data_IF_812396227027
#
_entry.id   IF_812396227027
#
_cell.length_a   1.000
_cell.length_b   1.000
_cell.length_c   1.000
_cell.angle_alpha   90.00
_cell.angle_beta   90.00
_cell.angle_gamma   90.00
#
_symmetry.space_group_name_H-M   'P 1'
#
loop_
_entity.id
_entity.type
_entity.pdbx_description
1 polymer ?
#
# COMPACT_ATOMS: atom_id res chain seq x y z
N UNK A 1 10.18 -28.54 -6.94
CA UNK A 1 10.34 -27.86 -8.72
C UNK A 1 10.60 -26.42 -7.96
N UNK A 2 11.01 -25.04 -7.57
CA UNK A 2 11.41 -24.28 -7.86
C UNK A 2 10.69 -23.53 -6.27
N UNK A 3 11.61 -23.78 -5.29
CA UNK A 3 11.51 -22.72 -3.74
C UNK A 3 11.38 -21.46 -3.95
N UNK A 4 9.93 -20.72 -4.79
CA UNK A 4 9.41 -19.57 -5.53
C UNK A 4 8.61 -18.69 -4.38
N UNK A 5 8.96 -18.69 -3.27
CA UNK A 5 8.53 -18.26 -2.21
C UNK A 5 9.06 -17.18 -0.97
N UNK A 6 10.27 -17.01 -1.68
CA UNK A 6 11.68 -16.11 -1.29
C UNK A 6 10.85 -14.24 -1.53
N UNK A 7 9.72 -13.78 -1.48
CA UNK A 7 8.85 -13.01 -1.57
C UNK A 7 9.08 -12.13 -0.29
N UNK A 8 10.02 -11.09 -0.54
CA UNK A 8 10.40 -10.40 0.62
C UNK A 8 9.46 -9.19 0.82
N UNK A 9 8.63 -9.39 2.16
CA UNK A 9 7.93 -8.88 2.88
C UNK A 9 8.27 -7.59 3.44
N UNK A 10 8.18 -6.18 3.07
CA UNK A 10 8.94 -5.68 3.80
C UNK A 10 8.34 -5.23 5.33
N UNK A 11 8.94 -5.04 6.34
CA UNK A 11 8.40 -4.65 7.69
C UNK A 11 7.46 -3.89 7.78
N UNK A 12 7.39 -2.82 7.05
CA UNK A 12 5.96 -2.38 7.59
C UNK A 12 4.99 -3.01 6.91
N UNK A 13 4.74 -3.83 5.72
CA UNK A 13 3.71 -4.68 5.50
C UNK A 13 3.20 -5.63 6.41
N UNK A 14 4.35 -6.27 7.07
CA UNK A 14 4.55 -7.25 8.03
C UNK A 14 3.69 -6.64 9.44
N UNK A 15 3.79 -5.73 9.73
CA UNK A 15 3.31 -4.73 10.67
C UNK A 15 1.67 -4.38 10.40
N UNK A 16 1.33 -4.32 9.26
CA UNK A 16 -0.30 -4.33 9.40
C UNK A 16 -0.84 -5.68 9.46
N UNK A 17 -0.03 -7.04 9.53
CA UNK A 17 -0.95 -8.29 9.97
C UNK A 17 -0.17 -8.82 11.20
N UNK A 18 0.98 -7.88 11.71
CA UNK A 18 1.07 -8.71 13.09
C UNK A 18 0.18 -7.73 14.36
N UNK A 19 0.55 -8.64 15.52
CA UNK A 19 -0.56 -8.11 16.63
C UNK A 19 0.43 -7.22 17.15
N UNK A 20 0.11 -6.55 18.11
CA UNK A 20 0.36 -5.88 18.93
C UNK A 20 2.15 -6.36 19.90
N UNK A 21 2.18 -7.81 19.57
CA UNK A 21 3.55 -8.71 20.20
C UNK A 21 4.34 -8.72 19.17
N UNK A 22 3.84 -8.60 17.91
CA UNK A 22 4.90 -8.66 16.62
C UNK A 22 4.50 -9.84 16.15
N UNK A 23 3.45 -10.53 16.71
CA UNK A 23 3.14 -12.12 15.82
C UNK A 23 2.33 -11.64 14.30
N UNK A 24 2.55 -12.72 13.76
CA UNK A 24 1.68 -12.05 12.54
C UNK A 24 0.16 -13.47 12.84
N UNK A 25 -0.81 -12.44 12.44
CA UNK A 25 -2.36 -12.78 12.96
C UNK A 25 -2.38 -13.81 11.51
N UNK A 26 -1.82 -14.06 10.65
CA UNK A 26 -2.38 -14.98 9.10
C UNK A 26 -0.37 -15.40 8.73
N UNK A 27 -0.96 -16.37 7.96
CA UNK A 27 -0.02 -17.41 7.62
C UNK A 27 1.08 -16.83 7.01
N UNK A 28 2.44 -17.08 6.72
CA UNK A 28 3.32 -16.73 5.79
C UNK A 28 3.10 -16.64 4.31
N UNK A 29 2.24 -17.72 3.55
CA UNK A 29 1.84 -17.67 2.72
C UNK A 29 1.25 -17.11 2.08
N UNK A 30 -0.05 -16.55 3.03
CA UNK A 30 -1.08 -15.80 3.06
C UNK A 30 -0.62 -14.39 2.51
N UNK A 31 0.22 -14.70 3.61
CA UNK A 31 1.06 -12.67 3.76
C UNK A 31 1.77 -12.41 2.60
N UNK A 32 2.57 -13.31 2.12
CA UNK A 32 2.63 -13.05 0.34
C UNK A 32 2.03 -12.75 -0.59
N UNK A 33 0.87 -13.74 -0.77
CA UNK A 33 -0.25 -13.26 -1.53
C UNK A 33 -0.72 -12.08 -1.41
N UNK A 34 -0.99 -11.56 -0.17
CA UNK A 34 -1.56 -10.44 -0.01
C UNK A 34 -0.84 -9.21 -0.07
N UNK A 35 0.59 -9.10 0.45
CA UNK A 35 1.50 -8.35 -0.07
C UNK A 35 1.63 -8.14 -2.03
N UNK A 36 1.68 -9.10 -2.47
CA UNK A 36 1.72 -9.33 -3.76
C UNK A 36 0.41 -8.82 -4.80
N UNK A 37 -1.11 -9.11 -4.26
CA UNK A 37 -2.12 -8.10 -4.44
C UNK A 37 -1.81 -6.42 -4.32
N UNK A 38 -1.34 -6.00 -2.84
CA UNK A 38 -1.37 -4.91 -2.42
C UNK A 38 -0.31 -4.25 -3.62
N UNK A 39 0.69 -5.06 -3.51
CA UNK A 39 2.32 -3.94 -4.59
C UNK A 39 1.46 -3.65 -5.95
N UNK A 40 0.95 -5.02 -6.43
CA UNK A 40 0.44 -4.75 -8.11
C UNK A 40 -0.70 -3.79 -7.98
N UNK A 41 -1.35 -3.88 -6.90
CA UNK A 41 -3.08 -2.53 -7.11
C UNK A 41 -2.37 -1.21 -6.62
N UNK A 42 -0.89 -1.11 -6.19
CA UNK A 42 -0.38 0.47 -6.07
C UNK A 42 0.26 0.44 -7.11
N UNK A 43 0.94 -0.24 -7.96
CA UNK A 43 1.38 -0.35 -9.60
C UNK A 43 0.21 -0.17 -10.36
N UNK A 44 -0.89 -0.35 -10.24
CA UNK A 44 -1.73 -0.13 -10.99
C UNK A 44 -2.53 0.73 -10.68
N UNK A 45 -2.57 1.70 -9.83
CA UNK A 45 -2.61 2.87 -9.18
C UNK A 45 -1.95 4.12 -9.41
N UNK A 46 -0.24 3.72 -10.12
CA UNK A 46 0.11 4.72 -10.78
C UNK A 46 -0.10 5.67 -11.70
N UNK A 47 -0.64 5.28 -12.41
CA UNK A 47 -1.47 5.88 -13.85
C UNK A 47 -2.52 6.78 -13.68
N UNK A 48 -3.69 6.00 -12.10
CA UNK A 48 -4.90 6.72 -12.26
C UNK A 48 -4.56 7.56 -11.45
N UNK A 49 -3.32 7.69 -10.60
CA UNK A 49 -3.22 8.92 -9.88
C UNK A 49 -2.80 9.90 -10.26
N UNK A 50 -1.69 9.91 -11.21
CA UNK A 50 -0.97 10.80 -12.28
C UNK A 50 -2.05 11.44 -12.98
N UNK A 51 -3.21 10.82 -13.31
CA UNK A 51 -4.51 11.25 -14.26
C UNK A 51 -5.10 12.06 -13.38
N UNK A 52 -5.38 11.63 -12.47
CA UNK A 52 -6.52 12.22 -11.55
C UNK A 52 -6.04 13.66 -11.16
N UNK A 53 -4.36 13.52 -10.96
CA UNK A 53 -4.14 14.88 -10.60
C UNK A 53 -3.95 16.20 -11.68
N UNK A 54 -3.71 15.35 -13.05
CA UNK A 54 -3.64 16.36 -14.05
C UNK A 54 -5.20 17.02 -14.57
N UNK A 55 -5.99 15.99 -14.86
CA UNK A 55 -7.35 15.94 -15.21
C UNK A 55 -8.03 17.06 -14.53
N UNK A 56 -7.84 16.75 -12.90
CA UNK A 56 -8.39 18.05 -12.06
C UNK A 56 -7.74 18.98 -11.48
N UNK A 57 -6.89 19.12 -11.79
CA UNK A 57 -5.47 20.15 -11.28
C UNK A 57 -5.29 19.92 -10.05
N UNK A 58 -6.01 18.66 -9.32
CA UNK A 58 -5.37 19.01 -7.90
C UNK A 58 -4.40 18.58 -7.12
N UNK A 59 -4.24 18.76 -5.61
CA UNK A 59 -2.94 18.69 -5.05
C UNK A 59 -2.63 16.87 -5.08
N UNK A 60 -1.89 16.60 -4.43
CA UNK A 60 -1.09 15.06 -4.51
C UNK A 60 -1.61 14.50 -3.31
N UNK A 61 -1.87 15.35 -2.49
CA UNK A 61 -2.91 14.76 -0.96
C UNK A 61 -4.38 14.58 -1.29
N UNK A 62 -5.19 15.38 -1.90
CA UNK A 62 -6.34 15.32 -2.84
C UNK A 62 -6.64 13.92 -3.55
N UNK A 63 -5.52 14.05 -4.37
CA UNK A 63 -5.95 12.66 -4.68
C UNK A 63 -5.17 11.33 -4.21
N UNK A 64 -4.34 11.04 -2.88
CA UNK A 64 -4.06 10.13 -1.95
C UNK A 64 -5.25 10.23 -1.51
N UNK A 65 -6.00 11.09 -0.82
CA UNK A 65 -6.86 10.77 -0.32
C UNK A 65 -8.47 10.45 -0.76
N UNK A 66 -8.39 10.69 -2.27
CA UNK A 66 -9.74 10.17 -2.83
C UNK A 66 -9.27 8.68 -3.04
N UNK A 67 -8.20 8.18 -3.04
CA UNK A 67 -7.58 6.48 -3.62
C UNK A 67 -7.52 5.97 -2.10
N UNK A 68 -7.13 6.65 -1.21
CA UNK A 68 -7.75 6.19 -0.02
C UNK A 68 -9.15 6.11 0.32
N UNK A 69 -9.94 6.92 0.09
CA UNK A 69 -11.57 6.56 0.38
C UNK A 69 -11.93 5.51 -0.49
N UNK A 70 -11.71 5.34 -1.52
CA UNK A 70 -11.76 4.20 -2.97
C UNK A 70 -11.36 2.69 -2.09
N UNK A 71 -10.49 2.88 -1.36
CA UNK A 71 -9.98 1.42 -1.06
C UNK A 71 -10.29 0.91 0.27
N UNK A 72 -10.77 1.93 1.13
CA UNK A 72 -11.43 1.72 2.55
C UNK A 72 -12.80 0.94 2.01
N UNK A 73 -13.68 1.52 1.04
CA UNK A 73 -14.76 0.86 0.44
C UNK A 73 -14.89 -0.69 0.57
N UNK A 74 -15.83 -1.33 0.72
CA UNK A 74 -16.08 -2.88 1.35
C UNK A 74 -15.98 -3.79 -0.39
N UNK A 75 -16.22 -2.92 -1.52
CA UNK A 75 -15.51 -2.88 -2.67
C UNK A 75 -14.17 -3.53 -2.76
N UNK A 76 -13.13 -2.78 -2.33
CA UNK A 76 -12.22 -3.28 -2.58
C UNK A 76 -11.52 -4.63 -2.36
N UNK A 77 -12.22 -5.36 -0.95
CA UNK A 77 -11.81 -6.55 -0.81
C UNK A 77 -10.59 -6.57 0.58
N UNK A 78 -10.22 -5.50 0.59
CA UNK A 78 -8.37 -5.28 1.56
C UNK A 78 -9.35 -4.59 2.90
N UNK A 79 -8.16 -4.85 3.74
CA UNK A 79 -8.62 -4.72 5.08
C UNK A 79 -8.12 -3.26 5.33
N UNK A 80 -8.75 -2.43 6.32
CA UNK A 80 -8.51 -1.14 6.72
C UNK A 80 -7.03 -0.94 6.62
N UNK A 81 -6.06 -1.90 7.58
CA UNK A 81 -4.42 -1.70 7.06
C UNK A 81 -3.55 -1.77 5.87
N UNK A 82 -4.51 -2.42 5.16
CA UNK A 82 -3.84 -3.55 4.03
C UNK A 82 -4.26 -1.83 3.04
N UNK A 83 -5.29 -1.33 2.77
CA UNK A 83 -5.41 0.07 2.21
C UNK A 83 -4.73 1.36 2.48
N UNK A 84 -4.04 1.25 3.56
CA UNK A 84 -3.67 2.65 4.10
C UNK A 84 -1.89 1.86 3.62
N UNK A 85 -1.68 0.76 3.79
CA UNK A 85 -0.37 0.72 3.42
C UNK A 85 -0.49 0.47 1.81
N UNK A 86 -1.47 0.36 0.99
CA UNK A 86 -1.35 0.44 -0.47
C UNK A 86 -1.37 2.22 -0.94
N UNK A 87 -1.61 2.72 -0.27
CA UNK A 87 -1.73 4.14 -0.67
C UNK A 87 -0.51 5.00 -0.34
N UNK A 88 0.05 4.54 1.37
CA UNK A 88 1.25 4.77 1.37
C UNK A 88 2.68 4.37 -0.02
N UNK A 89 2.29 2.99 0.05
CA UNK A 89 3.07 2.62 -1.15
C UNK A 89 2.99 3.29 -2.43
N UNK A 90 2.26 3.85 -3.03
CA UNK A 90 1.81 4.94 -4.18
C UNK A 90 2.30 6.03 -4.08
N UNK A 91 1.76 6.35 -2.52
CA UNK A 91 2.72 7.62 -2.76
C UNK A 91 4.13 7.71 -2.49
N UNK A 92 4.84 7.01 -1.76
CA UNK A 92 6.16 6.64 -2.43
C UNK A 92 6.72 6.45 -3.38
N UNK A 93 6.33 5.62 -4.62
CA UNK A 93 6.08 5.51 -5.75
C UNK A 93 6.27 6.74 -6.94
N UNK A 94 5.21 7.29 -6.34
CA UNK A 94 5.07 9.08 -7.44
C UNK A 94 6.11 10.07 -6.35
N UNK A 95 6.81 9.43 -5.11
CA UNK A 95 7.49 10.79 -4.56
C UNK A 95 6.62 12.12 -3.97
N UNK A 96 5.11 11.52 -3.53
CA UNK A 96 4.18 12.67 -3.33
C UNK A 96 4.49 12.71 -1.44
N UNK A 97 4.30 13.32 -1.07
CA UNK A 97 4.04 13.74 0.79
C UNK A 97 2.77 12.97 1.12
N UNK A 98 2.44 12.34 1.98
CA UNK A 98 1.42 11.53 2.62
C UNK A 98 2.15 11.24 3.95
N UNK A 99 0.93 11.52 4.81
CA UNK A 99 0.91 11.25 6.47
C UNK A 99 1.25 9.88 7.02
N UNK A 100 0.72 9.14 6.10
CA UNK A 100 1.31 7.63 6.77
C UNK A 100 2.97 7.19 5.97
N UNK A 101 3.80 8.50 5.32
CA UNK A 101 4.25 7.92 4.86
C UNK A 101 5.82 7.83 5.67
N UNK A 102 6.43 6.75 6.21
CA UNK A 102 7.22 7.46 7.03
C UNK A 102 8.41 8.19 6.74
N UNK A 103 9.04 9.37 7.53
CA UNK A 103 9.60 10.19 6.61
C UNK A 103 11.15 9.90 6.11
N UNK A 104 11.28 10.22 4.83
CA UNK A 104 12.53 8.88 4.11
C UNK A 104 14.25 9.95 5.26
N UNK A 105 14.31 8.45 5.93
CA UNK A 105 15.43 8.42 6.87
C UNK A 105 16.73 9.65 5.96
N UNK A 106 16.72 10.74 6.07
CA UNK A 106 17.94 11.64 5.55
C UNK A 106 19.19 11.12 6.33
N UNK A 107 20.23 10.81 5.08
CA UNK A 107 21.31 10.50 5.36
C UNK A 107 22.47 11.15 5.77
#
# INVERSE_FOLDING_TARGET
MADDDQVFIPPSFHAVHADARGRLRLPRRELGARHELCEDLAQALLEQAQAIRHDLGVTESDVLGRIARGLQAPASGLDAGEAEWVVTRLAELLDWPWVGRPAPRAG
#
